data_IF_238230003941
#
_entry.id   IF_238230003941
#
_cell.length_a   1.000
_cell.length_b   1.000
_cell.length_c   1.000
_cell.angle_alpha   90.00
_cell.angle_beta   90.00
_cell.angle_gamma   90.00
#
_symmetry.space_group_name_H-M   'P 1'
#
loop_
_entity.id
_entity.type
_entity.pdbx_description
1 polymer ?
#
# COMPACT_ATOMS: atom_id res chain seq x y z
N UNK A 1 1.31 17.47 9.27
CA UNK A 1 1.24 18.66 8.45
C UNK A 1 2.02 18.87 7.57
N UNK A 2 3.63 17.70 8.44
CA UNK A 2 4.84 18.26 7.14
C UNK A 2 4.56 16.54 6.21
N UNK A 3 4.19 16.00 5.90
CA UNK A 3 3.81 15.01 5.18
C UNK A 3 3.01 15.61 3.97
N UNK A 4 1.54 15.96 4.45
CA UNK A 4 0.93 16.23 3.73
C UNK A 4 0.69 17.78 3.29
N UNK A 5 1.04 18.50 3.70
CA UNK A 5 0.87 20.05 3.88
C UNK A 5 -0.70 20.28 4.75
N UNK A 6 -0.11 21.85 5.26
CA UNK A 6 -1.06 22.42 5.98
C UNK A 6 -2.60 21.69 5.52
N UNK A 7 -2.79 22.52 4.54
CA UNK A 7 -4.59 22.49 4.18
C UNK A 7 -4.88 21.13 3.56
N UNK A 8 -3.95 20.05 2.84
CA UNK A 8 -4.54 19.06 2.67
C UNK A 8 -4.55 18.14 4.18
N UNK A 9 -4.03 18.61 5.48
CA UNK A 9 -4.40 17.62 6.50
C UNK A 9 -5.51 18.26 7.28
N UNK A 10 -5.46 19.43 7.00
CA UNK A 10 -6.88 19.84 7.31
C UNK A 10 -8.23 19.67 7.03
N UNK A 11 -8.26 19.21 5.72
CA UNK A 11 -9.42 18.70 4.96
C UNK A 11 -9.17 16.91 5.36
N UNK A 12 -8.33 16.78 4.80
CA UNK A 12 -7.96 15.23 5.07
C UNK A 12 -9.09 15.05 6.31
N UNK A 13 -8.10 15.46 7.54
CA UNK A 13 -8.19 14.93 8.63
C UNK A 13 -9.83 15.15 9.20
N UNK A 14 -10.49 15.90 9.01
CA UNK A 14 -12.26 16.82 9.11
C UNK A 14 -13.15 15.53 8.17
N UNK A 15 -12.34 15.07 7.10
CA UNK A 15 -13.13 13.65 6.68
C UNK A 15 -12.90 12.24 7.36
N UNK A 16 -12.38 12.45 8.09
CA UNK A 16 -11.75 11.20 9.04
C UNK A 16 -13.14 10.61 9.77
N UNK A 17 -13.27 9.57 9.62
CA UNK A 17 -14.79 8.61 10.38
C UNK A 17 -16.01 9.60 10.70
N UNK A 18 -16.24 10.57 9.76
CA UNK A 18 -17.36 11.15 9.32
C UNK A 18 -18.48 10.70 9.17
N UNK A 19 -19.79 10.94 8.71
CA UNK A 19 -20.49 10.19 8.03
C UNK A 19 -20.48 10.42 5.94
N UNK A 20 -19.73 11.06 5.51
CA UNK A 20 -19.59 11.73 4.49
C UNK A 20 -18.38 11.65 4.29
N UNK A 21 -17.43 10.69 4.90
CA UNK A 21 -15.96 11.09 5.28
C UNK A 21 -15.76 9.59 4.44
N UNK A 22 -14.84 9.03 5.11
CA UNK A 22 -13.99 7.58 5.40
C UNK A 22 -13.47 7.29 6.42
N UNK A 23 -13.36 5.85 6.83
CA UNK A 23 -13.27 5.29 7.88
C UNK A 23 -11.68 5.40 8.15
N UNK A 24 -11.31 5.41 8.80
CA UNK A 24 -10.11 5.20 9.41
C UNK A 24 -9.30 3.33 9.54
N UNK A 25 -8.58 3.05 8.86
CA UNK A 25 -8.63 1.70 8.61
C UNK A 25 -7.93 1.01 10.03
N UNK A 26 -7.30 1.67 10.88
CA UNK A 26 -6.71 1.16 12.06
C UNK A 26 -7.91 1.60 13.52
N UNK A 27 -9.23 2.41 12.86
CA UNK A 27 -9.84 2.01 14.07
C UNK A 27 -10.46 1.29 14.91
N UNK A 28 -10.63 1.13 16.01
CA UNK A 28 -11.13 0.27 16.92
C UNK A 28 -12.76 0.60 17.45
N UNK A 29 -12.62 1.73 17.43
CA UNK A 29 -13.80 2.30 17.89
C UNK A 29 -15.02 2.50 16.82
N UNK A 30 -16.53 2.26 17.49
CA UNK A 30 -17.26 2.37 16.71
C UNK A 30 -17.54 3.75 16.28
N UNK A 31 -17.79 3.98 14.95
CA UNK A 31 -18.58 5.03 14.38
C UNK A 31 -19.94 5.54 14.99
N UNK A 32 -20.80 6.83 15.51
CA UNK A 32 -21.53 6.65 16.29
C UNK A 32 -22.66 6.87 15.11
N UNK A 33 -24.09 6.75 15.05
CA UNK A 33 -24.62 7.04 13.75
C UNK A 33 -25.39 8.56 14.02
N UNK A 34 -25.68 9.32 14.91
CA UNK A 34 -25.97 10.40 15.46
C UNK A 34 -25.26 11.79 15.29
N UNK A 35 -24.82 11.66 16.78
CA UNK A 35 -23.48 12.46 16.96
C UNK A 35 -21.71 12.43 16.94
N UNK A 36 -21.30 12.97 15.80
CA UNK A 36 -20.08 12.05 15.65
C UNK A 36 -18.87 13.75 16.27
N UNK A 37 -18.15 13.75 16.62
CA UNK A 37 -17.33 14.96 16.92
C UNK A 37 -16.56 15.67 15.67
N UNK A 38 -16.07 16.64 15.63
CA UNK A 38 -15.39 17.65 14.51
C UNK A 38 -14.07 16.06 14.18
N UNK A 39 -13.34 16.03 15.39
CA UNK A 39 -12.38 15.33 15.51
C UNK A 39 -12.52 13.45 16.01
N UNK A 40 -13.35 12.88 14.59
CA UNK A 40 -13.19 11.33 15.66
C UNK A 40 -12.01 10.18 15.01
N UNK A 41 -10.91 10.76 15.41
CA UNK A 41 -9.95 10.42 15.01
C UNK A 41 -8.76 10.24 16.19
N UNK A 42 -8.10 9.52 16.97
CA UNK A 42 -6.66 9.44 18.10
C UNK A 42 -5.50 10.15 16.94
N UNK A 43 -4.68 9.98 18.06
CA UNK A 43 -3.06 10.65 17.32
C UNK A 43 -2.93 9.79 16.13
N UNK A 44 -2.57 8.48 16.67
CA UNK A 44 -2.07 6.91 15.63
C UNK A 44 -2.87 7.46 14.64
N UNK A 45 -4.20 7.11 14.39
CA UNK A 45 -5.35 7.58 13.07
C UNK A 45 -4.37 8.50 12.34
N UNK A 46 -4.60 9.94 13.03
CA UNK A 46 -3.81 10.97 12.46
C UNK A 46 -2.41 10.81 11.47
N UNK A 47 -1.90 10.25 12.12
CA UNK A 47 -0.48 9.85 11.72
C UNK A 47 -0.39 8.86 10.60
N UNK A 48 -1.44 7.52 10.61
CA UNK A 48 -1.43 6.48 9.66
C UNK A 48 -1.49 7.31 8.47
N UNK A 49 -3.00 8.20 8.57
CA UNK A 49 -3.62 8.91 7.50
C UNK A 49 -2.81 10.13 7.09
N UNK A 50 -1.81 10.58 7.52
CA UNK A 50 -0.65 11.34 7.16
C UNK A 50 0.25 11.37 6.43
N UNK A 51 0.90 9.96 7.06
CA UNK A 51 1.78 9.16 6.02
C UNK A 51 1.30 8.70 4.85
N UNK A 52 -0.24 7.83 4.65
CA UNK A 52 -0.91 7.42 3.84
C UNK A 52 -0.74 8.81 2.68
N UNK A 53 -0.77 9.43 2.78
CA UNK A 53 -1.43 10.77 2.58
C UNK A 53 -0.05 11.19 1.85
N UNK A 54 0.89 11.50 2.17
CA UNK A 54 2.37 12.31 2.23
C UNK A 54 2.45 12.71 0.68
N UNK A 55 2.83 13.66 0.58
CA UNK A 55 3.50 14.37 -1.00
C UNK A 55 4.53 14.08 -1.50
N UNK A 56 5.48 13.24 -0.65
CA UNK A 56 6.64 12.76 -1.01
C UNK A 56 6.41 11.50 -1.71
N UNK A 57 7.44 11.33 -2.71
CA UNK A 57 6.99 10.66 -4.17
C UNK A 57 8.78 9.71 -4.06
N UNK A 58 9.00 8.35 -4.40
CA UNK A 58 9.75 7.80 -4.87
C UNK A 58 9.27 7.09 -6.36
N UNK A 59 10.63 7.50 -7.46
CA UNK A 59 10.30 7.81 -8.61
C UNK A 59 11.43 6.61 -8.72
N UNK A 60 11.39 6.27 -10.49
CA UNK A 60 12.52 5.38 -10.54
C UNK A 60 14.07 5.87 -10.61
N UNK A 61 14.20 6.69 -10.72
CA UNK A 61 15.60 7.40 -10.15
C UNK A 61 15.86 7.46 -8.89
N UNK A 62 14.95 7.27 -7.61
CA UNK A 62 15.44 7.03 -6.56
C UNK A 62 16.22 5.32 -6.54
N UNK A 63 15.65 4.43 -7.25
CA UNK A 63 16.04 3.15 -7.68
C UNK A 63 17.48 3.23 -8.18
N UNK A 64 17.93 4.04 -8.91
CA UNK A 64 18.78 4.18 -9.74
C UNK A 64 20.01 4.32 -8.96
N UNK A 65 19.80 5.92 -7.81
CA UNK A 65 20.76 6.14 -6.83
C UNK A 65 20.90 5.08 -5.90
N UNK A 66 19.86 3.94 -5.32
CA UNK A 66 20.17 3.74 -4.38
C UNK A 66 20.15 1.82 -4.78
N UNK A 67 21.07 1.45 -4.30
CA UNK A 67 20.99 -0.65 -4.60
C UNK A 67 20.04 -0.99 -3.88
N UNK A 68 20.08 -2.60 -3.84
CA UNK A 68 19.59 -3.18 -3.13
C UNK A 68 19.93 -3.28 -1.50
N UNK A 69 21.28 -3.59 -1.52
CA UNK A 69 22.55 -3.49 -0.67
C UNK A 69 22.48 -2.21 0.35
N UNK A 70 22.01 -1.88 -0.36
CA UNK A 70 22.19 0.15 0.33
C UNK A 70 20.69 0.69 1.01
N UNK A 71 19.60 -0.16 0.31
CA UNK A 71 18.07 -0.50 1.29
C UNK A 71 18.18 -1.04 1.96
N UNK A 72 19.07 -2.12 2.17
CA UNK A 72 18.63 -3.08 3.36
C UNK A 72 19.28 -3.12 4.64
N UNK A 73 20.15 -1.85 4.33
CA UNK A 73 21.16 -1.33 5.21
C UNK A 73 20.28 -0.44 6.09
N UNK A 74 18.75 0.40 5.69
CA UNK A 74 18.02 1.42 6.14
C UNK A 74 17.33 0.47 6.99
N UNK A 75 16.77 1.34 8.05
CA UNK A 75 15.65 1.48 8.94
C UNK A 75 14.07 1.98 8.15
N UNK A 76 13.21 0.35 8.33
CA UNK A 76 11.70 0.50 8.40
C UNK A 76 11.49 2.13 8.33
N UNK A 77 11.62 2.91 9.81
CA UNK A 77 11.28 4.21 9.52
C UNK A 77 11.93 5.36 8.42
N UNK A 78 13.41 4.99 8.16
CA UNK A 78 13.90 5.96 6.89
C UNK A 78 13.08 5.17 5.50
N UNK A 79 12.82 4.02 5.13
CA UNK A 79 12.34 3.24 3.66
C UNK A 79 10.92 4.11 3.77
N UNK A 80 9.93 4.26 4.87
CA UNK A 80 8.47 4.70 4.81
C UNK A 80 8.77 6.20 4.94
N UNK A 81 9.85 7.34 5.05
CA UNK A 81 10.24 8.26 5.01
C UNK A 81 10.30 9.04 3.58
N UNK A 82 10.76 8.21 2.63
CA UNK A 82 10.76 8.73 1.06
C UNK A 82 9.79 8.47 0.67
N UNK A 83 8.76 8.33 1.34
CA UNK A 83 7.73 8.09 0.11
C UNK A 83 7.03 7.66 -1.02
N UNK A 84 5.77 7.70 -1.51
CA UNK A 84 5.02 7.02 -2.26
C UNK A 84 5.94 6.25 -3.59
N UNK A 85 6.06 4.98 -3.82
CA UNK A 85 6.11 4.25 -5.80
C UNK A 85 5.12 4.81 -6.38
N UNK A 86 5.56 5.21 -7.43
CA UNK A 86 5.04 5.97 -8.75
C UNK A 86 5.07 5.11 -9.83
N UNK A 87 5.85 4.32 -9.75
CA UNK A 87 5.79 2.91 -10.83
C UNK A 87 6.05 1.77 -10.54
N UNK A 88 5.40 0.56 -10.78
CA UNK A 88 5.78 -0.69 -10.80
C UNK A 88 7.37 -0.55 -10.77
N UNK A 89 7.72 -1.71 -10.38
CA UNK A 89 9.49 -2.10 -10.38
C UNK A 89 9.76 -3.09 -9.87
N UNK A 90 10.72 -4.11 -10.81
CA UNK A 90 11.34 -5.43 -10.95
C UNK A 90 12.92 -5.11 -10.38
N UNK A 91 12.72 -6.39 -9.84
CA UNK A 91 14.31 -6.70 -10.05
C UNK A 91 14.39 -7.98 -10.82
N UNK A 92 15.38 -7.93 -11.71
CA UNK A 92 15.59 -8.73 -12.76
C UNK A 92 16.93 -9.48 -12.13
N UNK A 93 16.78 -11.38 -12.40
CA UNK A 93 18.15 -12.30 -11.81
C UNK A 93 19.53 -11.49 -11.80
N UNK A 94 20.03 -11.57 -10.58
CA UNK A 94 21.39 -10.52 -10.62
C UNK A 94 21.42 -8.59 -10.52
N UNK A 95 20.59 -8.99 -10.79
CA UNK A 95 20.24 -7.10 -10.54
C UNK A 95 20.32 -6.66 -9.12
N UNK A 96 21.64 -5.69 -9.26
CA UNK A 96 21.96 -4.83 -7.73
C UNK A 96 20.62 -4.27 -7.47
N UNK A 97 19.66 -3.31 -8.69
CA UNK A 97 18.67 -2.77 -8.45
C UNK A 97 17.61 -2.67 -9.04
N UNK A 98 16.65 -1.80 -8.21
CA UNK A 98 14.83 -1.89 -8.87
C UNK A 98 14.88 -1.38 -10.25
N UNK A 99 14.90 -2.11 -11.48
CA UNK A 99 14.39 -1.14 -12.56
C UNK A 99 12.78 -1.05 -12.84
N UNK A 100 12.23 0.35 -13.49
CA UNK A 100 11.23 0.61 -13.58
C UNK A 100 10.22 -0.51 -14.42
N UNK A 101 9.45 -0.78 -14.55
CA UNK A 101 8.34 -1.70 -15.52
C UNK A 101 7.17 -1.17 -15.72
N UNK A 102 6.55 -1.24 -16.90
CA UNK A 102 5.05 -0.87 -17.46
C UNK A 102 3.93 -1.50 -16.54
N UNK A 103 2.76 -1.26 -16.43
CA UNK A 103 1.44 -2.07 -15.82
C UNK A 103 1.74 -3.07 -16.41
N UNK A 104 1.40 -2.85 -17.51
CA UNK A 104 1.24 -3.89 -18.55
C UNK A 104 2.27 -5.14 -18.86
N UNK A 105 3.34 -4.80 -18.28
CA UNK A 105 4.52 -5.87 -18.41
C UNK A 105 4.30 -6.51 -16.58
N UNK A 106 4.27 -5.34 -15.86
CA UNK A 106 3.74 -6.04 -14.59
C UNK A 106 2.78 -7.17 -14.62
N UNK A 107 1.84 -6.72 -15.10
CA UNK A 107 0.57 -8.15 -15.18
C UNK A 107 1.06 -8.89 -16.12
N UNK A 108 1.80 -9.43 -16.82
CA UNK A 108 2.40 -9.64 -17.43
C UNK A 108 3.42 -11.02 -17.11
N UNK A 109 4.30 -10.45 -16.61
CA UNK A 109 5.37 -10.99 -15.75
C UNK A 109 4.84 -11.79 -14.59
N UNK A 110 3.76 -11.32 -13.48
CA UNK A 110 2.73 -11.83 -12.60
C UNK A 110 1.84 -12.93 -13.26
N UNK A 111 1.09 -13.18 -14.19
CA UNK A 111 0.66 -14.05 -14.94
C UNK A 111 1.71 -14.78 -15.56
N UNK A 112 2.87 -14.88 -16.02
CA UNK A 112 3.57 -15.51 -16.64
C UNK A 112 4.15 -16.51 -15.52
N UNK A 113 4.81 -16.05 -14.21
CA UNK A 113 5.18 -16.74 -13.51
C UNK A 113 4.04 -17.78 -12.77
N UNK A 114 3.01 -17.36 -12.05
CA UNK A 114 1.45 -18.11 -11.58
C UNK A 114 1.29 -19.32 -12.84
N UNK A 115 1.56 -19.03 -14.38
CA UNK A 115 1.20 -20.14 -15.23
C UNK A 115 2.52 -20.82 -15.10
N UNK A 116 3.63 -20.54 -14.68
CA UNK A 116 4.58 -21.90 -14.78
C UNK A 116 4.66 -22.44 -13.94
N UNK A 117 4.13 -22.46 -12.79
CA UNK A 117 3.78 -23.33 -11.96
C UNK A 117 3.36 -24.74 -12.15
N UNK A 118 4.04 -26.21 -11.68
CA UNK A 118 4.08 -26.95 -11.55
C UNK A 118 2.36 -27.19 -11.12
N UNK A 119 2.02 -26.62 -10.07
CA UNK A 119 0.48 -27.13 -9.87
C UNK A 119 -0.06 -25.56 -9.17
N UNK A 120 -1.52 -25.03 -9.04
CA UNK A 120 -1.64 -23.75 -8.12
C UNK A 120 -1.33 -23.89 -6.86
N UNK A 121 -1.21 -24.56 -6.18
CA UNK A 121 -0.91 -25.49 -4.81
C UNK A 121 0.79 -25.23 -4.14
N UNK A 122 1.90 -24.31 -5.81
CA UNK A 122 2.96 -24.05 -5.33
C UNK A 122 2.51 -22.64 -5.44
N UNK A 123 1.95 -22.08 -5.31
CA UNK A 123 1.63 -20.46 -4.69
C UNK A 123 1.51 -20.45 -3.51
N UNK A 124 1.77 -19.06 -3.28
CA UNK A 124 0.78 -18.79 -1.63
C UNK A 124 0.25 -16.89 -1.49
N UNK A 125 -1.04 -16.80 -0.93
CA UNK A 125 -1.65 -15.69 -1.30
C UNK A 125 -1.73 -15.42 -0.10
N UNK A 126 -0.95 -13.69 0.47
CA UNK A 126 -0.94 -13.41 1.38
C UNK A 126 -1.65 -12.07 1.07
N UNK A 127 -2.31 -11.43 1.85
CA UNK A 127 -3.55 -10.26 2.14
C UNK A 127 -3.40 -9.26 3.45
N UNK A 128 -3.43 -8.29 3.55
CA UNK A 128 -3.69 -7.68 4.71
C UNK A 128 -4.84 -7.00 5.22
N UNK A 129 -5.23 -7.61 6.88
CA UNK A 129 -6.23 -6.82 7.28
C UNK A 129 -6.56 -5.53 6.68
N UNK A 130 -5.11 -4.37 6.33
CA UNK A 130 -5.66 -3.27 6.29
C UNK A 130 -6.53 -3.16 4.84
N UNK A 131 -6.53 -4.17 3.96
CA UNK A 131 -7.32 -4.34 2.80
C UNK A 131 -8.56 -4.14 2.45
N UNK A 132 -9.57 -3.28 2.03
CA UNK A 132 -10.48 -3.44 2.18
C UNK A 132 -11.40 -4.47 1.44
N UNK A 133 -12.55 -4.83 2.54
CA UNK A 133 -13.35 -5.99 2.01
C UNK A 133 -13.51 -6.31 0.81
N UNK A 134 -14.23 -5.24 -0.26
CA UNK A 134 -14.46 -5.79 -1.50
C UNK A 134 -12.75 -5.94 -2.31
N UNK A 135 -12.34 -5.12 -1.59
CA UNK A 135 -10.83 -5.86 -2.43
C UNK A 135 -9.77 -7.25 -1.73
N UNK A 136 -10.38 -7.51 -0.75
CA UNK A 136 -10.18 -8.32 -0.12
C UNK A 136 -11.10 -9.54 -0.80
N UNK A 137 -12.37 -9.44 -0.85
CA UNK A 137 -12.85 -10.24 -1.39
C UNK A 137 -12.92 -10.99 -3.08
N UNK A 138 -12.62 -10.33 -3.89
CA UNK A 138 -11.69 -10.02 -5.20
C UNK A 138 -10.78 -10.64 -5.45
N UNK A 139 -9.40 -10.30 -4.22
CA UNK A 139 -8.78 -10.84 -4.33
C UNK A 139 -8.92 -12.44 -3.69
N UNK A 140 -9.86 -12.79 -2.82
CA UNK A 140 -9.58 -14.38 -2.83
C UNK A 140 -10.61 -15.07 -3.39
N UNK A 141 -11.39 -14.55 -4.30
CA UNK A 141 -11.89 -15.21 -5.91
C UNK A 141 -10.90 -15.56 -6.96
N UNK A 142 -10.31 -14.39 -7.06
CA UNK A 142 -8.83 -14.71 -7.62
C UNK A 142 -8.29 -16.20 -7.67
N UNK A 143 -7.72 -16.02 -6.23
CA UNK A 143 -6.96 -17.11 -5.70
C UNK A 143 -7.74 -18.40 -5.67
N UNK A 144 -9.09 -18.47 -5.77
CA UNK A 144 -9.80 -19.57 -5.37
C UNK A 144 -9.80 -19.77 -7.41
N UNK A 145 -10.05 -19.20 -7.79
CA UNK A 145 -10.20 -19.23 -9.50
C UNK A 145 -8.90 -20.01 -10.26
N UNK A 146 -7.41 -19.48 -9.72
CA UNK A 146 -6.42 -20.01 -10.07
C UNK A 146 -6.01 -21.44 -9.55
N UNK A 147 -6.55 -21.62 -8.58
CA UNK A 147 -7.16 -23.14 -8.30
C UNK A 147 -6.30 -23.35 -7.25
N UNK A 148 -6.21 -22.64 -5.89
CA UNK A 148 -5.68 -23.06 -4.46
C UNK A 148 -6.89 -22.48 -3.85
N UNK A 149 -6.24 -22.71 -2.17
CA UNK A 149 -6.85 -21.95 -1.10
C UNK A 149 -5.80 -21.25 -0.30
N UNK A 150 -4.61 -21.45 -1.22
CA UNK A 150 -3.47 -20.93 0.19
C UNK A 150 -2.87 -19.69 -0.36
#
# INVERSE_FOLDING_TARGET
MREMGVARSAKTLLKVNQKNGFDCQSCAWPSPDHERQVAEFCENGAKAIADEGTTKRVTSQFFREHSLADLWRQSDFWLGQQGRLTHPMVKRPHATHYEPITWDDAFRLIANELNSLATPDAASFYTSGRTSNEAAFLYQLFVRQFGTNN
#
